data_IF_960968265300
#
_entry.id   IF_960968265300
#
_cell.length_a   1.000
_cell.length_b   1.000
_cell.length_c   1.000
_cell.angle_alpha   90.00
_cell.angle_beta   90.00
_cell.angle_gamma   90.00
#
_symmetry.space_group_name_H-M   'P 1'
#
loop_
_entity.id
_entity.type
_entity.pdbx_description
1 polymer ?
#
# COMPACT_ATOMS: atom_id res chain seq x y z
N UNK A 1 39.99 1.32 -37.92
CA UNK A 1 40.79 1.36 -38.97
C UNK A 1 39.76 0.69 -40.34
N UNK A 2 39.42 1.14 -41.77
CA UNK A 2 38.90 0.66 -42.65
C UNK A 2 37.56 0.06 -42.48
N UNK A 3 36.49 0.33 -42.60
CA UNK A 3 35.56 0.45 -44.28
C UNK A 3 36.06 -0.07 -45.64
N UNK A 4 35.31 -0.63 -45.74
CA UNK A 4 34.53 -0.66 -47.64
C UNK A 4 33.62 -1.82 -47.38
N UNK A 5 32.38 -1.57 -48.50
CA UNK A 5 31.73 -0.98 -49.24
C UNK A 5 31.77 -1.80 -50.83
N UNK A 6 30.50 -2.07 -50.96
CA UNK A 6 30.01 -2.22 -52.19
C UNK A 6 28.73 -2.85 -52.51
N UNK A 7 27.97 -1.87 -53.13
CA UNK A 7 28.12 -0.89 -54.26
C UNK A 7 26.49 -1.44 -54.98
N UNK A 8 25.42 -0.23 -55.14
CA UNK A 8 25.26 0.45 -56.53
C UNK A 8 24.28 0.45 -57.13
N UNK A 9 23.49 0.90 -57.88
CA UNK A 9 23.96 2.25 -58.63
C UNK A 9 22.91 2.62 -59.10
N UNK A 10 22.11 4.23 -59.80
CA UNK A 10 21.44 4.72 -60.69
C UNK A 10 20.42 5.56 -60.55
N UNK A 11 20.15 6.79 -59.52
CA UNK A 11 20.29 7.89 -61.23
C UNK A 11 18.37 8.44 -61.88
N UNK A 12 18.41 9.63 -61.86
CA UNK A 12 18.76 10.97 -61.89
C UNK A 12 17.42 11.96 -61.85
N UNK A 13 17.54 12.53 -61.01
CA UNK A 13 16.99 14.10 -61.59
C UNK A 13 15.23 14.54 -61.23
N UNK A 14 14.79 15.74 -61.21
CA UNK A 14 15.02 17.08 -61.51
C UNK A 14 14.29 18.20 -60.33
N UNK A 15 15.10 18.72 -59.71
CA UNK A 15 14.99 20.73 -60.15
C UNK A 15 14.27 21.03 -59.15
N UNK A 16 14.63 22.02 -58.35
CA UNK A 16 14.43 23.41 -57.59
C UNK A 16 13.04 24.07 -58.55
N UNK A 17 12.64 25.07 -56.95
CA UNK A 17 12.14 26.35 -57.11
C UNK A 17 10.44 26.50 -57.38
N UNK A 18 10.03 27.27 -56.65
CA UNK A 18 10.38 28.72 -55.12
C UNK A 18 8.73 29.20 -55.35
N UNK A 19 8.47 29.29 -53.64
CA UNK A 19 7.84 30.72 -53.03
C UNK A 19 6.32 30.82 -53.59
N UNK A 20 6.20 31.82 -52.46
CA UNK A 20 4.79 31.64 -51.79
C UNK A 20 3.80 31.79 -52.22
N UNK A 21 1.92 31.78 -51.08
CA UNK A 21 1.27 32.56 -51.11
C UNK A 21 -0.37 32.22 -49.72
N UNK A 22 -0.41 33.06 -49.18
CA UNK A 22 -1.45 33.51 -48.30
C UNK A 22 -2.47 32.71 -48.07
N UNK A 23 -3.02 32.62 -46.50
CA UNK A 23 -4.28 32.31 -46.33
C UNK A 23 -5.42 33.28 -46.48
N UNK A 24 -6.74 32.86 -46.81
CA UNK A 24 -8.08 33.01 -45.27
C UNK A 24 -8.80 32.27 -45.48
N UNK A 25 -9.30 32.87 -44.76
CA UNK A 25 -11.03 32.05 -43.70
C UNK A 25 -11.96 31.94 -44.47
N UNK A 26 -12.71 30.79 -44.32
CA UNK A 26 -13.85 30.58 -45.34
C UNK A 26 -14.55 29.91 -43.64
N UNK A 27 -15.49 30.66 -42.96
CA UNK A 27 -16.46 30.20 -41.47
C UNK A 27 -17.13 29.81 -42.26
N UNK A 28 -18.68 28.83 -41.60
CA UNK A 28 -19.89 28.51 -42.28
C UNK A 28 -19.98 27.14 -42.83
N UNK A 29 -20.94 26.31 -42.88
CA UNK A 29 -21.32 25.35 -43.57
C UNK A 29 -21.50 23.69 -43.25
N UNK A 30 -21.24 23.47 -41.68
CA UNK A 30 -21.72 22.16 -40.93
C UNK A 30 -22.46 22.42 -39.81
N UNK A 31 -23.37 23.88 -39.63
CA UNK A 31 -24.07 24.09 -37.77
C UNK A 31 -25.45 23.57 -38.67
N UNK A 32 -26.04 22.91 -39.61
CA UNK A 32 -27.40 22.72 -39.77
C UNK A 32 -28.29 21.83 -39.95
N UNK A 33 -27.52 20.65 -40.00
CA UNK A 33 -28.50 19.14 -40.74
C UNK A 33 -28.51 17.65 -39.60
N UNK A 34 -28.55 17.72 -38.33
CA UNK A 34 -28.71 16.53 -38.23
C UNK A 34 -29.18 16.44 -36.83
N UNK A 35 -30.55 17.52 -36.63
CA UNK A 35 -31.63 17.17 -35.74
C UNK A 35 -32.53 16.70 -35.84
N UNK A 36 -32.59 15.26 -35.73
CA UNK A 36 -33.24 13.80 -35.54
C UNK A 36 -33.13 12.58 -35.12
N UNK A 37 -32.52 12.08 -34.40
CA UNK A 37 -32.59 11.17 -33.64
C UNK A 37 -32.56 10.70 -32.03
N UNK A 38 -33.91 11.05 -31.39
CA UNK A 38 -33.72 10.53 -30.06
C UNK A 38 -33.74 9.56 -29.53
N UNK A 39 -32.92 8.82 -29.11
CA UNK A 39 -33.27 7.27 -28.37
C UNK A 39 -33.96 7.62 -27.00
N UNK A 40 -34.54 7.22 -26.98
CA UNK A 40 -35.73 7.15 -25.99
C UNK A 40 -35.20 5.73 -25.04
N UNK A 41 -34.31 6.06 -24.05
CA UNK A 41 -34.16 5.00 -22.82
C UNK A 41 -33.73 5.89 -21.89
N UNK A 42 -33.63 4.59 -20.93
CA UNK A 42 -34.21 4.53 -19.16
C UNK A 42 -33.67 5.64 -18.73
N UNK A 43 -34.41 6.60 -17.99
CA UNK A 43 -33.80 7.41 -16.91
C UNK A 43 -33.30 6.36 -15.60
N UNK A 44 -31.65 6.52 -16.41
CA UNK A 44 -31.16 6.35 -15.18
C UNK A 44 -31.23 7.10 -13.32
N UNK A 45 -31.84 6.66 -12.67
CA UNK A 45 -31.91 7.73 -11.59
C UNK A 45 -30.23 8.13 -11.32
N UNK A 46 -29.96 8.53 -11.00
CA UNK A 46 -28.37 8.94 -10.60
C UNK A 46 -29.38 9.43 -8.85
N UNK A 47 -28.40 8.26 -8.20
CA UNK A 47 -28.42 7.90 -7.16
C UNK A 47 -27.14 9.43 -6.87
N UNK A 48 -28.42 10.38 -6.31
CA UNK A 48 -27.13 10.99 -5.11
C UNK A 48 -25.91 10.71 -4.87
N UNK A 49 -24.90 10.62 -5.10
CA UNK A 49 -23.70 10.50 -4.55
C UNK A 49 -23.47 11.09 -3.35
N UNK A 50 -23.93 10.26 -2.38
CA UNK A 50 -23.53 10.75 -0.67
C UNK A 50 -22.08 11.20 -1.00
N UNK A 51 -21.73 12.37 -0.55
CA UNK A 51 -20.40 13.16 -0.15
C UNK A 51 -19.90 12.18 1.15
N UNK A 52 -18.66 10.92 -0.03
CA UNK A 52 -18.14 10.28 0.94
C UNK A 52 -17.32 10.33 1.92
N UNK A 53 -18.14 10.85 3.12
CA UNK A 53 -17.19 11.03 4.46
C UNK A 53 -16.05 10.92 4.44
N UNK A 54 -14.81 12.25 4.50
CA UNK A 54 -13.76 12.02 4.38
C UNK A 54 -13.34 11.75 5.68
N UNK A 55 -13.04 9.78 5.78
CA UNK A 55 -12.19 9.05 7.07
C UNK A 55 -10.83 10.09 7.01
N UNK A 56 -10.86 11.16 8.00
CA UNK A 56 -9.81 11.63 8.55
C UNK A 56 -8.87 10.41 8.67
N UNK A 57 -7.57 10.41 8.25
CA UNK A 57 -6.47 9.78 9.65
C UNK A 57 -6.84 10.44 11.17
N UNK A 58 -6.52 8.95 11.74
CA UNK A 58 -6.30 10.30 13.26
C UNK A 58 -4.83 10.95 13.23
N UNK A 59 -5.49 11.76 13.81
CA UNK A 59 -3.82 13.00 14.04
C UNK A 59 -2.89 11.99 14.84
N UNK A 60 -1.33 12.70 14.85
CA UNK A 60 -0.46 11.87 15.50
C UNK A 60 -0.37 11.33 16.78
N UNK A 61 -1.58 11.40 17.56
CA UNK A 61 -2.13 10.07 18.30
C UNK A 61 -1.96 8.54 17.90
N UNK A 62 -0.86 8.08 17.85
CA UNK A 62 -0.86 6.17 18.06
C UNK A 62 -2.69 6.15 18.73
N UNK A 63 -3.25 7.18 19.58
CA UNK A 63 -4.54 6.48 20.35
C UNK A 63 -5.56 6.87 19.93
N UNK A 64 -6.63 6.51 19.29
CA UNK A 64 -8.05 7.38 19.31
C UNK A 64 -8.44 8.07 20.42
N UNK A 65 -9.26 9.02 20.51
CA UNK A 65 -9.43 9.77 21.40
C UNK A 65 -10.96 8.98 21.96
N UNK A 66 -10.71 8.94 23.46
CA UNK A 66 -11.91 8.46 23.86
C UNK A 66 -13.92 8.39 22.69
N UNK A 67 -14.22 7.18 22.54
CA UNK A 67 -15.32 7.08 21.72
C UNK A 67 -15.46 7.09 20.58
N UNK A 68 -14.11 7.13 19.88
CA UNK A 68 -13.69 7.31 18.51
C UNK A 68 -12.78 5.98 18.09
N UNK A 69 -13.18 4.75 17.93
CA UNK A 69 -12.36 3.22 17.90
C UNK A 69 -11.78 3.43 16.74
N UNK A 70 -10.34 2.98 16.32
CA UNK A 70 -9.84 3.04 14.76
C UNK A 70 -10.47 1.51 14.48
N UNK A 71 -11.31 2.14 13.10
CA UNK A 71 -12.15 0.60 12.27
C UNK A 71 -11.07 0.36 10.96
N UNK A 72 -10.54 -0.75 11.17
CA UNK A 72 -9.04 -0.94 9.69
C UNK A 72 -9.93 -2.63 9.62
N UNK A 73 -8.78 -3.33 8.24
CA UNK A 73 -9.03 -4.31 7.49
C UNK A 73 -7.53 -4.66 7.40
N UNK A 74 -8.25 -6.31 7.43
CA UNK A 74 -6.65 -6.92 6.68
C UNK A 74 -7.70 -7.81 5.68
N UNK A 75 -6.90 -7.29 4.41
CA UNK A 75 -7.39 -7.92 3.06
C UNK A 75 -6.67 -9.25 2.46
N UNK A 76 -7.09 -10.06 1.65
CA UNK A 76 -6.51 -10.61 1.45
C UNK A 76 -5.49 -10.39 -0.24
N UNK A 77 -4.45 -9.71 0.47
CA UNK A 77 -3.67 -8.39 -0.70
C UNK A 77 -3.35 -9.57 -2.13
N UNK A 78 -3.54 -10.70 -2.23
CA UNK A 78 -3.31 -11.02 -3.62
C UNK A 78 -4.42 -10.57 -4.49
N UNK A 79 -5.10 -10.59 -3.81
CA UNK A 79 -6.99 -10.58 -4.63
C UNK A 79 -7.45 -9.15 -4.84
N UNK A 80 -7.22 -8.29 -3.59
CA UNK A 80 -7.63 -7.16 -3.63
C UNK A 80 -6.83 -6.01 -3.49
N UNK A 81 -7.18 -4.92 -3.26
CA UNK A 81 -6.17 -3.49 -2.89
C UNK A 81 -6.85 -2.75 -1.67
N UNK A 82 -5.78 -1.67 -1.29
CA UNK A 82 -6.80 -0.94 -0.62
C UNK A 82 -7.92 0.18 -1.04
N UNK A 83 -7.45 0.77 -1.98
CA UNK A 83 -8.25 1.60 -2.79
C UNK A 83 -9.73 0.92 -3.29
N UNK A 84 -9.36 -0.36 -4.18
CA UNK A 84 -10.95 -1.05 -4.04
C UNK A 84 -11.15 -1.54 -3.04
N UNK A 85 -10.84 -1.87 -1.99
CA UNK A 85 -11.59 -1.93 -0.92
C UNK A 85 -12.39 -0.47 -0.16
N UNK A 86 -11.30 0.74 -0.25
CA UNK A 86 -12.15 1.89 0.49
C UNK A 86 -13.52 2.49 -0.57
N UNK A 87 -12.97 2.15 -2.14
CA UNK A 87 -14.54 2.08 -2.92
C UNK A 87 -15.74 1.55 -2.79
N UNK A 88 -15.34 0.25 -2.25
CA UNK A 88 -16.73 -0.50 -1.97
C UNK A 88 -17.36 -0.34 -0.54
N UNK A 89 -16.29 0.27 0.39
CA UNK A 89 -16.65 0.30 1.52
C UNK A 89 -17.32 1.48 1.74
N UNK A 90 -16.76 2.44 0.90
CA UNK A 90 -17.39 4.02 0.71
C UNK A 90 -16.71 4.99 1.76
N UNK A 91 -15.59 4.46 2.31
CA UNK A 91 -14.82 5.53 3.37
C UNK A 91 -13.15 4.36 3.37
N UNK A 92 -12.14 5.29 3.46
CA UNK A 92 -11.28 4.84 3.91
C UNK A 92 -10.70 4.24 5.06
N UNK A 93 -10.64 2.98 5.52
CA UNK A 93 -10.03 2.24 6.49
C UNK A 93 -9.12 3.02 7.16
N UNK A 94 -9.56 3.29 8.76
CA UNK A 94 -8.19 4.26 9.58
C UNK A 94 -6.93 3.22 9.56
N UNK A 95 -7.08 1.70 9.63
CA UNK A 95 -6.10 1.12 10.05
C UNK A 95 -5.82 -0.12 8.86
N UNK A 96 -4.91 -0.46 7.79
CA UNK A 96 -4.37 -1.51 7.17
C UNK A 96 -3.57 -2.05 7.81
N UNK A 97 -3.87 -3.89 7.74
CA UNK A 97 -3.09 -5.14 8.23
C UNK A 97 -2.58 -6.11 7.23
N UNK A 98 -1.07 -6.15 7.37
CA UNK A 98 -0.26 -7.08 6.80
C UNK A 98 0.13 -8.35 7.30
N UNK A 99 0.26 -9.38 7.03
CA UNK A 99 1.28 -10.14 7.95
C UNK A 99 2.51 -10.57 7.67
N UNK A 100 3.51 -10.54 8.27
CA UNK A 100 5.32 -10.06 8.19
C UNK A 100 5.95 -11.46 8.41
N UNK A 101 7.11 -12.18 8.06
CA UNK A 101 7.83 -12.89 8.67
C UNK A 101 8.95 -12.38 9.52
N UNK A 102 9.02 -12.84 10.73
CA UNK A 102 10.24 -12.33 11.27
C UNK A 102 11.35 -13.37 11.65
N UNK A 103 12.38 -13.88 10.64
CA UNK A 103 12.97 -12.53 9.77
C UNK A 103 12.22 -12.53 8.33
N UNK A 104 12.27 -11.37 8.25
CA UNK A 104 11.97 -11.03 6.70
C UNK A 104 12.25 -11.80 5.95
N UNK A 105 11.70 -12.42 4.82
CA UNK A 105 12.29 -13.09 3.76
C UNK A 105 12.40 -11.89 2.48
N UNK A 106 12.96 -12.24 1.54
CA UNK A 106 13.69 -11.63 1.06
C UNK A 106 12.36 -11.54 -0.61
N UNK A 107 11.61 -12.31 -0.64
CA UNK A 107 10.52 -12.22 -1.46
C UNK A 107 9.30 -11.29 -0.88
N UNK A 108 9.43 -10.67 0.48
CA UNK A 108 8.74 -10.24 1.06
C UNK A 108 8.30 -8.70 0.76
N UNK A 109 9.99 -8.37 0.68
CA UNK A 109 10.01 -6.90 0.75
C UNK A 109 9.09 -6.11 0.24
N UNK A 110 9.00 -6.67 -1.11
CA UNK A 110 8.31 -5.96 -2.16
C UNK A 110 6.64 -5.71 -1.78
N UNK A 111 6.17 -7.06 -1.53
CA UNK A 111 4.96 -6.48 -0.74
C UNK A 111 4.56 -6.00 0.31
N UNK A 112 5.73 -5.90 1.24
CA UNK A 112 5.72 -5.09 2.36
C UNK A 112 5.54 -3.57 2.07
N UNK A 113 6.64 -2.99 0.94
CA UNK A 113 6.44 -1.83 0.40
C UNK A 113 5.33 -1.42 -0.21
N UNK A 114 4.38 -1.96 -1.04
CA UNK A 114 3.90 -2.04 -1.54
C UNK A 114 2.37 -1.86 -0.77
N UNK A 115 2.43 -2.62 0.13
CA UNK A 115 1.07 -2.66 1.66
C UNK A 115 1.45 -0.86 2.23
N UNK A 116 2.20 -0.46 2.38
CA UNK A 116 2.92 0.80 2.94
C UNK A 116 2.51 2.12 2.30
N UNK A 117 2.88 2.40 0.84
CA UNK A 117 2.32 3.03 -0.11
C UNK A 117 0.78 2.61 -0.27
N UNK A 118 0.83 1.55 -0.22
CA UNK A 118 -1.09 1.77 -0.32
C UNK A 118 -1.94 2.15 0.86
N UNK A 119 -1.37 1.84 2.00
CA UNK A 119 -1.82 2.45 3.04
C UNK A 119 -1.63 4.14 3.07
N UNK A 120 -0.37 4.46 2.72
CA UNK A 120 0.08 6.08 2.72
C UNK A 120 -1.07 6.65 1.74
N UNK A 121 -1.49 6.16 0.35
CA UNK A 121 -2.33 6.51 0.01
C UNK A 121 -3.71 6.97 0.50
N UNK A 122 -4.23 6.17 1.03
CA UNK A 122 -5.05 6.60 1.67
C UNK A 122 -5.37 6.85 2.99
N UNK A 123 -3.64 7.72 3.56
CA UNK A 123 -3.89 7.98 5.37
C UNK A 123 -4.27 7.41 6.01
N UNK A 124 -3.60 5.97 5.55
CA UNK A 124 -4.69 4.66 6.62
C UNK A 124 -2.95 4.56 7.98
N UNK A 125 -3.15 3.98 8.80
CA UNK A 125 -1.92 3.26 9.68
C UNK A 125 -1.84 2.50 8.93
N UNK A 126 -0.92 1.70 9.00
CA UNK A 126 -0.46 0.05 8.92
C UNK A 126 -0.07 -0.65 10.73
N UNK A 127 -0.55 -2.05 10.37
CA UNK A 127 -0.22 -3.07 11.45
C UNK A 127 0.23 -3.80 10.60
N UNK A 128 1.36 -4.36 10.86
CA UNK A 128 2.31 -5.13 10.91
C UNK A 128 2.69 -6.39 11.87
N UNK A 129 1.63 -7.64 11.19
CA UNK A 129 1.73 -8.89 12.27
C UNK A 129 2.93 -9.76 12.06
N UNK A 130 3.71 -9.53 12.77
CA UNK A 130 5.07 -10.33 12.73
C UNK A 130 4.89 -12.32 13.21
N UNK A 131 5.13 -12.53 12.27
CA UNK A 131 5.12 -14.02 12.51
C UNK A 131 6.62 -14.81 12.76
N UNK A 132 7.09 -15.35 13.75
CA UNK A 132 8.87 -15.63 13.75
C UNK A 132 8.62 -17.03 12.96
N UNK A 133 9.09 -17.01 12.30
CA UNK A 133 9.63 -18.36 11.45
C UNK A 133 11.07 -18.96 12.41
N UNK A 134 11.81 -18.02 13.46
CA UNK A 134 12.28 -18.84 13.75
C UNK A 134 12.06 -19.52 15.48
N UNK A 135 12.54 -20.24 16.13
CA UNK A 135 12.36 -20.37 17.79
C UNK A 135 12.14 -19.09 18.88
N UNK A 136 11.85 -18.41 19.35
CA UNK A 136 11.57 -17.72 20.20
C UNK A 136 12.78 -17.68 21.24
N UNK A 137 13.68 -18.65 21.35
CA UNK A 137 15.11 -18.50 21.95
C UNK A 137 16.22 -17.98 21.76
N UNK A 138 15.70 -17.65 19.98
CA UNK A 138 16.52 -17.11 18.83
C UNK A 138 16.36 -15.41 18.87
N UNK A 139 14.92 -15.32 19.19
CA UNK A 139 14.94 -13.67 18.91
C UNK A 139 15.87 -12.97 20.20
N UNK A 140 16.63 -12.98 19.69
CA UNK A 140 17.86 -12.26 20.52
C UNK A 140 17.97 -10.68 20.81
N UNK A 141 18.60 -10.18 21.06
CA UNK A 141 19.00 -8.16 20.97
C UNK A 141 19.41 -8.36 19.59
N UNK A 142 20.45 -9.03 18.69
CA UNK A 142 20.76 -8.42 17.84
C UNK A 142 20.22 -8.90 16.51
N UNK A 143 18.92 -9.93 16.37
CA UNK A 143 17.96 -10.35 15.77
C UNK A 143 16.95 -9.14 15.54
N UNK A 144 16.42 -9.28 17.37
CA UNK A 144 15.47 -7.90 16.98
C UNK A 144 16.14 -6.47 16.11
N UNK A 145 17.21 -6.07 16.40
CA UNK A 145 17.52 -4.87 16.09
C UNK A 145 17.56 -4.98 14.52
N UNK A 146 18.24 -6.10 13.95
CA UNK A 146 18.28 -6.35 12.57
C UNK A 146 16.83 -6.15 11.90
N UNK A 147 16.18 -6.84 12.73
CA UNK A 147 14.40 -7.05 12.32
C UNK A 147 13.55 -5.50 12.10
N UNK A 148 13.97 -4.42 13.48
CA UNK A 148 13.93 -3.34 14.06
C UNK A 148 14.35 -2.51 12.40
N UNK A 149 15.47 -2.76 11.86
CA UNK A 149 16.09 -1.60 11.36
C UNK A 149 15.61 -2.56 9.64
N UNK A 150 15.45 -3.25 9.80
CA UNK A 150 14.93 -3.78 8.07
C UNK A 150 13.46 -2.90 7.96
N UNK A 151 12.79 -2.91 9.09
CA UNK A 151 11.19 -2.82 8.92
C UNK A 151 11.23 -1.22 8.94
N UNK A 152 12.06 -0.43 9.55
CA UNK A 152 12.23 0.74 9.23
C UNK A 152 12.99 1.00 7.95
N UNK A 153 13.68 0.35 7.13
CA UNK A 153 14.24 0.84 6.08
C UNK A 153 13.00 0.74 4.60
N UNK A 154 12.48 -0.36 5.21
CA UNK A 154 11.23 -0.51 4.54
C UNK A 154 9.67 0.72 4.16
N UNK A 155 9.91 1.27 5.91
CA UNK A 155 8.96 2.09 6.44
C UNK A 155 9.27 3.58 6.14
N UNK A 156 10.51 3.92 5.30
CA UNK A 156 10.76 5.24 5.48
C UNK A 156 10.07 5.92 4.81
N UNK A 157 8.92 5.78 3.83
CA UNK A 157 8.75 6.92 3.15
C UNK A 157 7.20 6.25 3.23
N UNK A 158 6.49 5.84 4.24
CA UNK A 158 4.96 5.28 5.25
C UNK A 158 5.15 6.31 5.34
N UNK A 159 4.01 6.84 5.16
CA UNK A 159 3.42 8.20 6.11
C UNK A 159 1.99 7.51 7.14
N UNK A 160 2.18 7.54 8.42
CA UNK A 160 1.19 7.52 9.60
C UNK A 160 1.72 6.57 10.49
N UNK A 161 0.81 6.01 11.81
CA UNK A 161 1.78 5.41 12.53
C UNK A 161 1.61 4.06 12.28
N UNK A 162 2.98 3.51 12.80
CA UNK A 162 3.92 1.70 12.05
C UNK A 162 3.46 1.29 13.30
N UNK A 163 2.62 0.33 13.97
CA UNK A 163 1.62 -0.73 14.54
C UNK A 163 2.27 -2.20 14.46
N UNK A 164 2.96 -2.71 15.09
CA UNK A 164 3.83 -4.09 15.27
C UNK A 164 3.10 -4.29 16.22
N UNK A 165 2.24 -6.11 15.94
CA UNK A 165 1.91 -6.79 16.19
C UNK A 165 2.84 -8.07 16.13
N UNK A 166 3.20 -8.15 17.42
CA UNK A 166 4.40 -9.29 17.83
C UNK A 166 4.05 -10.58 18.34
N UNK A 167 3.77 -11.80 17.34
CA UNK A 167 3.71 -12.91 17.82
C UNK A 167 2.41 -13.28 18.75
N UNK A 168 0.56 -12.49 17.48
CA UNK A 168 -0.44 -12.83 18.28
C UNK A 168 -0.66 -14.44 19.24
N UNK A 169 -1.51 -14.14 19.40
CA UNK A 169 -2.10 -15.58 19.85
C UNK A 169 -1.26 -16.81 20.67
N UNK A 170 0.16 -15.98 21.36
CA UNK A 170 1.26 -16.75 22.17
C UNK A 170 0.50 -17.39 23.22
N UNK A 171 -0.49 -17.18 23.72
CA UNK A 171 -1.25 -18.02 25.06
C UNK A 171 -2.14 -19.25 24.31
N UNK A 172 -2.09 -19.55 22.92
CA UNK A 172 -2.92 -20.43 21.74
C UNK A 172 -1.81 -21.86 21.46
N UNK A 173 -2.33 -22.73 21.46
CA UNK A 173 -1.57 -24.42 20.89
C UNK A 173 -1.56 -24.50 19.41
N UNK A 174 -1.63 -23.93 18.50
CA UNK A 174 -1.69 -23.40 16.91
C UNK A 174 -0.75 -22.46 16.63
N UNK A 175 0.07 -21.99 16.99
CA UNK A 175 1.01 -21.21 16.72
C UNK A 175 2.41 -22.26 17.15
N UNK A 176 3.18 -21.97 16.56
CA UNK A 176 4.79 -22.01 16.47
C UNK A 176 5.58 -21.51 17.92
N UNK A 177 5.17 -20.14 18.01
CA UNK A 177 5.65 -19.32 19.38
C UNK A 177 4.45 -20.10 20.45
N UNK A 178 3.40 -20.36 20.73
CA UNK A 178 2.72 -20.68 21.37
C UNK A 178 3.03 -21.45 22.72
N UNK A 179 2.23 -21.00 23.90
CA UNK A 179 2.58 -21.89 25.28
C UNK A 179 4.33 -21.43 25.26
N UNK A 180 4.94 -20.89 25.17
CA UNK A 180 5.96 -20.47 25.75
C UNK A 180 6.29 -19.28 26.34
N UNK A 181 5.55 -18.53 27.37
CA UNK A 181 5.62 -17.84 28.27
C UNK A 181 7.04 -16.96 28.87
N UNK A 182 7.79 -18.13 29.02
CA UNK A 182 9.49 -16.76 28.89
C UNK A 182 10.18 -16.39 27.71
N UNK A 183 10.06 -17.45 26.99
CA UNK A 183 10.94 -16.76 25.88
C UNK A 183 9.96 -16.12 25.03
N UNK A 184 8.72 -15.89 24.81
CA UNK A 184 7.74 -15.00 24.40
C UNK A 184 7.94 -13.46 24.80
N UNK A 185 8.24 -13.51 26.52
CA UNK A 185 7.99 -12.48 27.37
C UNK A 185 10.04 -11.50 26.83
N UNK A 186 11.22 -12.47 26.49
CA UNK A 186 12.21 -12.11 26.60
C UNK A 186 11.68 -11.79 25.23
N UNK A 187 11.51 -12.29 24.17
CA UNK A 187 11.52 -12.30 23.02
C UNK A 187 10.70 -10.45 21.95
N UNK A 188 9.84 -10.33 22.87
CA UNK A 188 8.68 -9.39 22.88
C UNK A 188 9.68 -8.49 23.28
N UNK A 189 10.12 -8.47 24.53
CA UNK A 189 10.79 -7.34 25.00
C UNK A 189 12.17 -7.14 23.87
N UNK A 190 12.73 -7.58 23.29
CA UNK A 190 14.07 -7.78 22.32
C UNK A 190 13.26 -7.00 21.42
N UNK A 191 12.23 -7.18 20.68
CA UNK A 191 11.71 -6.49 19.78
C UNK A 191 11.32 -4.97 19.75
N UNK A 192 10.70 -5.04 21.13
CA UNK A 192 9.89 -3.57 21.35
C UNK A 192 11.41 -2.56 21.61
N UNK A 193 12.21 -3.03 22.11
CA UNK A 193 13.88 -2.38 21.98
C UNK A 193 14.07 -2.31 21.23
N UNK A 194 14.14 -2.91 19.97
CA UNK A 194 14.64 -2.50 18.77
C UNK A 194 13.94 -1.34 17.79
N UNK A 195 12.62 -1.31 17.94
CA UNK A 195 11.70 -0.28 17.88
C UNK A 195 11.76 1.05 18.75
N UNK A 196 12.61 1.10 20.01
CA UNK A 196 12.64 2.00 20.77
C UNK A 196 13.58 3.16 19.90
N UNK A 197 12.90 4.00 19.50
CA UNK A 197 13.55 5.31 18.43
C UNK A 197 12.83 6.40 19.28
N UNK A 198 13.84 7.37 19.67
CA UNK A 198 13.71 8.51 20.14
C UNK A 198 12.44 9.66 19.61
N UNK A 199 11.97 9.16 18.59
CA UNK A 199 10.93 9.57 17.84
C UNK A 199 9.50 9.51 17.99
N UNK A 200 9.12 8.31 18.75
CA UNK A 200 8.03 7.67 18.87
C UNK A 200 7.11 6.97 17.89
N UNK A 201 7.84 6.41 16.35
CA UNK A 201 7.12 6.58 15.15
C UNK A 201 6.57 5.05 15.45
N UNK A 202 6.85 4.14 16.32
CA UNK A 202 6.51 2.70 16.04
C UNK A 202 5.79 2.37 17.47
N UNK A 203 4.47 1.74 17.35
CA UNK A 203 3.53 1.13 18.61
C UNK A 203 3.91 -0.22 18.88
N UNK A 204 3.94 -0.95 19.67
CA UNK A 204 4.55 -2.22 19.77
C UNK A 204 2.75 -2.70 20.36
N UNK A 205 2.36 -3.42 19.89
CA UNK A 205 0.83 -3.92 20.29
C UNK A 205 0.89 -5.84 20.68
N UNK A 206 0.20 -6.05 21.81
CA UNK A 206 0.06 -7.24 22.66
C UNK A 206 -1.12 -7.75 22.10
N UNK A 207 -1.05 -9.16 21.79
CA UNK A 207 -2.33 -9.90 21.61
C UNK A 207 -2.62 -10.99 21.97
N UNK A 208 -3.32 -11.30 23.14
CA UNK A 208 -3.77 -12.55 23.02
C UNK A 208 -4.46 -13.02 22.37
N UNK A 209 -5.13 -14.44 22.43
CA UNK A 209 -6.23 -15.09 21.97
C UNK A 209 -7.11 -15.00 23.35
N UNK A 210 -8.30 -14.76 22.58
CA UNK A 210 -9.87 -14.38 23.49
C UNK A 210 -10.44 -15.90 23.14
N UNK A 211 -10.39 -16.71 23.83
CA UNK A 211 -10.86 -17.87 23.92
C UNK A 211 -10.73 -19.27 24.86
N UNK A 212 -11.51 -20.37 24.93
CA UNK A 212 -10.89 -20.92 25.76
C UNK A 212 -9.51 -22.31 25.12
N UNK A 213 -8.61 -22.32 26.01
CA UNK A 213 -7.36 -23.20 25.51
C UNK A 213 -7.84 -24.14 25.35
N UNK A 214 -7.80 -25.28 24.12
CA UNK A 214 -8.14 -26.50 23.34
C UNK A 214 -7.38 -27.04 24.67
#
# INVERSE_FOLDING_TARGET
MNVAILGGLRSMRTARSSHPVARPAVWLLVALFLLLALPTGPAHAVGTAHAVGTAHAAGNAAYPGEGKPLLGAVLEWGEDSAQAFAERLGAAPALLGHEISLPIRSGEEEDIRQFLLQASSLGSHAMLTVQPSIPLDQVDRAQAEAFAAKVQSLASDFHGQLLIRFAPDMNASWTEWGQQPLQYKAAFRNVAEGFKTDDGETVMVWQPYLGLPL
#
